data_IF_051165500614
#
_entry.id   IF_051165500614
#
_cell.length_a   1.000
_cell.length_b   1.000
_cell.length_c   1.000
_cell.angle_alpha   90.00
_cell.angle_beta   90.00
_cell.angle_gamma   90.00
#
_symmetry.space_group_name_H-M   'P 1'
#
loop_
_entity.id
_entity.type
_entity.pdbx_description
1 polymer ?
#
# COMPACT_ATOMS: atom_id res chain seq x y z
N UNK A 1 4.99 30.31 -13.52
CA UNK A 1 4.77 29.92 -12.11
C UNK A 1 5.03 28.40 -12.29
N UNK A 2 6.00 28.24 -11.03
CA UNK A 2 6.57 26.91 -10.52
C UNK A 2 5.47 26.15 -10.40
N UNK A 3 4.81 24.98 -10.18
CA UNK A 3 3.83 23.97 -9.69
C UNK A 3 4.29 23.22 -8.50
N UNK A 4 4.20 23.61 -7.12
CA UNK A 4 4.54 22.53 -6.27
C UNK A 4 4.54 21.24 -6.41
N UNK A 5 5.61 20.65 -5.94
CA UNK A 5 5.79 18.98 -6.33
C UNK A 5 4.00 18.52 -5.98
N UNK A 6 4.08 17.49 -6.61
CA UNK A 6 2.86 16.88 -5.95
C UNK A 6 3.33 15.48 -5.33
N UNK A 7 2.72 15.35 -3.86
CA UNK A 7 3.05 14.27 -2.87
C UNK A 7 2.46 13.04 -3.48
N UNK A 8 2.90 12.09 -3.56
CA UNK A 8 2.05 10.78 -3.62
C UNK A 8 2.51 9.68 -2.64
N UNK A 9 0.98 9.09 -1.90
CA UNK A 9 0.85 8.58 -0.53
C UNK A 9 0.66 7.34 -0.91
N UNK A 10 0.98 5.88 -0.60
CA UNK A 10 0.27 4.48 -0.86
C UNK A 10 -0.52 4.53 0.20
N UNK A 11 -2.03 4.43 0.03
CA UNK A 11 -2.83 4.00 0.69
C UNK A 11 -3.16 3.02 1.40
N UNK A 12 -3.16 2.02 2.30
CA UNK A 12 -3.39 0.93 2.77
C UNK A 12 -3.91 0.82 4.30
N UNK A 13 -3.77 -0.61 4.39
CA UNK A 13 -4.72 -0.82 5.72
C UNK A 13 -4.45 -2.38 6.37
N UNK A 14 -3.79 -2.74 7.91
CA UNK A 14 -3.49 -4.09 7.82
C UNK A 14 -4.99 -4.81 7.73
N UNK A 15 -5.22 -4.98 6.94
CA UNK A 15 -6.63 -6.19 6.79
C UNK A 15 -6.36 -6.73 5.39
N UNK A 16 -7.13 -7.60 5.19
CA UNK A 16 -7.60 -8.72 3.90
C UNK A 16 -8.24 -7.54 2.95
N UNK A 17 -9.28 -6.72 3.28
CA UNK A 17 -9.62 -6.18 2.20
C UNK A 17 -10.37 -4.65 2.46
N UNK A 18 -9.40 -3.42 2.10
CA UNK A 18 -9.74 -1.86 2.16
C UNK A 18 -10.65 -1.24 1.54
N UNK A 19 -10.48 -1.42 0.59
CA UNK A 19 -11.44 -0.54 -0.12
C UNK A 19 -11.93 -1.09 -1.44
N UNK A 20 -11.17 -2.38 -2.03
CA UNK A 20 -11.54 -3.10 -3.15
C UNK A 20 -12.30 -4.86 -2.52
N UNK A 21 -13.61 -4.60 -2.51
CA UNK A 21 -13.97 -5.93 -2.02
C UNK A 21 -13.99 -7.02 -3.09
N UNK A 22 -13.58 -8.29 -2.39
CA UNK A 22 -13.29 -9.57 -3.38
C UNK A 22 -12.40 -9.63 -4.42
N UNK A 23 -11.03 -8.65 -4.06
CA UNK A 23 -9.88 -8.39 -4.79
C UNK A 23 -8.88 -9.38 -4.35
N UNK A 24 -9.44 -9.93 -2.67
CA UNK A 24 -8.45 -10.52 -2.30
C UNK A 24 -8.46 -11.89 -2.74
N UNK A 25 -9.35 -12.64 -3.49
CA UNK A 25 -9.94 -13.27 -4.28
C UNK A 25 -9.04 -13.74 -5.63
N UNK A 26 -8.02 -12.87 -6.17
CA UNK A 26 -7.18 -12.73 -7.20
C UNK A 26 -6.39 -13.74 -6.89
N UNK A 27 -5.48 -14.10 -8.06
CA UNK A 27 -4.53 -14.73 -7.88
C UNK A 27 -3.27 -14.40 -7.39
N UNK A 28 -2.94 -13.49 -8.07
CA UNK A 28 -2.24 -12.62 -7.99
C UNK A 28 -1.71 -11.72 -6.88
N UNK A 29 -2.99 -11.37 -5.70
CA UNK A 29 -3.49 -10.77 -4.60
C UNK A 29 -2.60 -11.30 -3.35
N UNK A 30 -1.56 -10.62 -2.90
CA UNK A 30 -1.47 -10.82 -1.54
C UNK A 30 -1.93 -10.18 -0.45
N UNK A 31 -3.10 -9.35 -0.73
CA UNK A 31 -3.88 -9.33 0.57
C UNK A 31 -4.20 -9.88 1.62
N UNK A 32 -3.94 -11.16 1.82
CA UNK A 32 -4.22 -12.48 2.63
C UNK A 32 -3.03 -12.48 3.68
N UNK A 33 -1.78 -11.85 2.99
CA UNK A 33 -0.76 -11.55 3.97
C UNK A 33 -0.39 -10.77 4.69
N UNK A 34 -1.79 -9.94 5.10
CA UNK A 34 -2.01 -8.58 5.94
C UNK A 34 -0.75 -8.61 7.18
N UNK A 35 -1.12 -9.84 7.92
CA UNK A 35 -0.24 -9.77 9.19
C UNK A 35 1.12 -10.64 9.02
N UNK A 36 1.42 -10.86 7.74
CA UNK A 36 2.97 -11.65 7.30
C UNK A 36 3.67 -9.78 7.22
N UNK A 37 4.90 -9.10 8.19
CA UNK A 37 6.06 -8.34 8.38
C UNK A 37 7.15 -8.45 7.03
N UNK A 38 6.98 -9.28 6.42
CA UNK A 38 7.67 -9.60 4.84
C UNK A 38 7.16 -8.94 3.81
N UNK A 39 5.47 -8.72 3.94
CA UNK A 39 4.96 -8.00 2.78
C UNK A 39 4.76 -6.83 2.65
N UNK A 40 5.09 -6.04 4.07
CA UNK A 40 5.04 -4.68 4.42
C UNK A 40 6.22 -4.22 3.97
N UNK A 41 7.52 -4.85 4.49
CA UNK A 41 8.89 -4.69 4.46
C UNK A 41 9.00 -4.87 2.38
N UNK A 42 8.62 -5.52 2.11
CA UNK A 42 8.55 -5.73 0.54
C UNK A 42 7.59 -4.27 -0.08
N UNK A 43 6.68 -3.64 0.45
CA UNK A 43 5.69 -2.64 -0.23
C UNK A 43 6.25 -2.14 -0.16
N UNK A 44 7.47 -1.55 0.92
CA UNK A 44 7.78 0.05 1.71
C UNK A 44 9.33 -0.33 0.63
N UNK A 45 9.31 -1.16 0.28
CA UNK A 45 11.32 -0.88 -0.58
C UNK A 45 10.33 -0.58 -1.72
N UNK A 46 9.17 -1.40 -2.41
CA UNK A 46 8.90 -0.79 -3.55
C UNK A 46 8.63 0.21 -3.40
N UNK A 47 7.58 1.12 -2.68
CA UNK A 47 7.44 2.39 -2.72
C UNK A 47 8.76 3.67 -2.78
N UNK A 48 9.91 3.17 -1.97
CA UNK A 48 10.77 3.74 -2.05
C UNK A 48 11.42 3.65 -3.48
N UNK A 49 11.63 2.46 -4.38
CA UNK A 49 12.14 2.65 -5.24
C UNK A 49 11.07 3.28 -6.56
N UNK A 50 10.15 3.81 -6.02
CA UNK A 50 8.65 4.37 -7.01
C UNK A 50 9.05 5.88 -6.27
N UNK A 51 9.80 6.19 -5.37
CA UNK A 51 9.84 7.69 -5.28
C UNK A 51 8.12 7.95 -4.31
N UNK A 52 8.01 7.53 -3.94
CA UNK A 52 6.69 7.49 -3.09
C UNK A 52 6.95 8.52 -1.62
N UNK A 53 6.27 9.37 -1.35
CA UNK A 53 6.56 10.09 -0.15
C UNK A 53 6.46 9.43 0.86
N UNK A 54 5.08 8.91 1.15
CA UNK A 54 4.92 7.96 2.62
C UNK A 54 3.86 6.87 2.01
N UNK A 55 3.84 6.07 3.14
CA UNK A 55 2.78 4.63 3.20
C UNK A 55 1.88 5.64 4.16
N UNK A 56 0.44 5.85 3.73
CA UNK A 56 -0.25 6.11 4.50
C UNK A 56 -1.03 4.67 5.20
N UNK A 57 -1.54 4.41 6.18
CA UNK A 57 -1.70 2.77 6.84
C UNK A 57 -3.17 3.33 7.96
N UNK A 58 -4.29 2.91 6.88
CA UNK A 58 -6.05 3.23 7.76
C UNK A 58 -5.88 2.52 8.96
N UNK A 59 -6.79 2.45 9.94
CA UNK A 59 -7.08 1.75 11.04
C UNK A 59 -8.92 2.23 11.29
N UNK A 60 -9.42 1.47 12.33
CA UNK A 60 -11.05 1.68 12.95
C UNK A 60 -11.07 1.04 14.66
#
# INVERSE_FOLDING_TARGET
>A
MDRPRMLFNAFSMATVSHHAQGLWAEPDSRQLEYADPQMWIDLARFLERGRFDALFNADV
#
